data_IF_184002704205
#
_entry.id   IF_184002704205
#
_cell.length_a   1.000
_cell.length_b   1.000
_cell.length_c   1.000
_cell.angle_alpha   90.00
_cell.angle_beta   90.00
_cell.angle_gamma   90.00
#
_symmetry.space_group_name_H-M   'P 1'
#
loop_
_entity.id
_entity.type
_entity.pdbx_description
1 polymer ?
#
# COMPACT_ATOMS: atom_id res chain seq x y z
N UNK A 1 16.57 -47.48 -20.08
CA UNK A 1 15.91 -46.42 -18.96
C UNK A 1 16.24 -46.44 -17.94
N UNK A 2 16.81 -45.02 -17.55
CA UNK A 2 17.40 -44.48 -16.26
C UNK A 2 16.24 -43.92 -15.42
N UNK A 3 15.63 -44.38 -14.45
CA UNK A 3 14.84 -43.94 -13.55
C UNK A 3 15.34 -42.28 -13.27
N UNK A 4 15.83 -41.22 -13.34
CA UNK A 4 15.86 -40.45 -12.68
C UNK A 4 15.01 -39.44 -12.09
N UNK A 5 14.02 -40.10 -10.80
CA UNK A 5 13.57 -39.92 -10.25
C UNK A 5 14.44 -38.93 -8.51
N UNK A 6 14.24 -37.80 -9.20
CA UNK A 6 14.91 -36.23 -8.66
C UNK A 6 14.81 -36.83 -6.89
N UNK A 7 15.37 -36.32 -6.32
CA UNK A 7 14.71 -36.45 -4.57
C UNK A 7 15.08 -34.91 -4.32
N UNK A 8 14.15 -34.64 -4.76
CA UNK A 8 13.30 -32.93 -4.67
C UNK A 8 12.53 -32.64 -3.30
N UNK A 9 13.04 -33.45 -2.37
CA UNK A 9 12.69 -33.59 -1.15
C UNK A 9 13.64 -33.20 0.18
N UNK A 10 14.06 -32.19 -0.35
CA UNK A 10 15.10 -31.67 0.51
C UNK A 10 14.34 -31.01 1.58
N UNK A 11 14.37 -32.15 2.55
CA UNK A 11 12.78 -32.42 3.69
C UNK A 11 14.28 -31.08 4.58
N UNK A 12 12.91 -30.05 4.40
CA UNK A 12 12.72 -28.46 5.24
C UNK A 12 13.53 -29.07 6.55
N UNK A 13 14.91 -29.00 7.47
CA UNK A 13 14.86 -29.35 8.78
C UNK A 13 13.78 -28.71 10.06
N UNK A 14 13.41 -29.38 11.07
CA UNK A 14 12.87 -29.22 11.81
C UNK A 14 12.88 -27.61 12.36
N UNK A 15 14.23 -27.06 12.23
CA UNK A 15 14.54 -25.42 12.42
C UNK A 15 13.73 -24.64 11.39
N UNK A 16 13.73 -24.97 9.85
CA UNK A 16 13.82 -24.66 9.12
C UNK A 16 11.53 -24.20 8.93
N UNK A 17 11.65 -25.52 9.45
CA UNK A 17 10.21 -25.49 9.46
C UNK A 17 8.99 -24.72 10.61
N UNK A 18 9.57 -24.37 11.69
CA UNK A 18 9.47 -24.01 12.47
C UNK A 18 9.48 -22.31 12.70
N UNK A 19 10.67 -21.98 11.33
CA UNK A 19 10.85 -20.57 11.15
C UNK A 19 9.97 -20.06 10.09
N UNK A 20 9.42 -21.07 9.07
CA UNK A 20 8.47 -20.70 7.98
C UNK A 20 7.11 -20.56 8.66
N UNK A 21 6.63 -21.33 9.89
CA UNK A 21 5.70 -21.15 10.71
C UNK A 21 5.63 -19.67 11.20
N UNK A 22 6.87 -19.49 12.30
CA UNK A 22 7.08 -18.43 12.28
C UNK A 22 6.25 -17.18 11.70
N UNK A 23 7.20 -16.62 10.78
CA UNK A 23 6.81 -15.94 9.59
C UNK A 23 5.69 -15.81 9.16
N UNK A 24 4.75 -17.19 8.72
CA UNK A 24 3.68 -17.17 8.18
C UNK A 24 2.47 -16.57 9.46
N UNK A 25 2.62 -17.41 10.77
CA UNK A 25 1.88 -16.42 11.70
C UNK A 25 1.98 -15.03 11.92
N UNK A 26 3.19 -14.14 11.86
CA UNK A 26 3.56 -12.98 11.90
C UNK A 26 2.97 -12.01 10.83
N UNK A 27 2.58 -12.74 9.55
CA UNK A 27 2.16 -12.28 8.68
C UNK A 27 0.76 -11.89 8.68
N UNK A 28 0.28 -13.35 9.17
CA UNK A 28 -1.61 -13.19 9.10
C UNK A 28 -1.81 -12.28 9.94
N UNK A 29 -1.42 -12.33 11.37
CA UNK A 29 -1.73 -11.45 12.94
C UNK A 29 -1.82 -10.09 11.56
N UNK A 30 -0.38 -9.78 10.87
CA UNK A 30 -0.39 -8.12 10.62
C UNK A 30 -1.40 -7.66 9.29
N UNK A 31 -1.39 -8.57 8.49
CA UNK A 31 -3.02 -9.01 7.62
C UNK A 31 -4.23 -8.59 8.05
N UNK A 32 -4.36 -9.50 9.79
CA UNK A 32 -5.75 -8.96 10.17
C UNK A 32 -5.65 -7.35 11.07
N UNK A 33 -4.41 -6.98 11.49
CA UNK A 33 -4.25 -5.83 11.53
C UNK A 33 -4.42 -4.75 10.91
N UNK A 34 -4.06 -4.75 9.25
CA UNK A 34 -4.61 -4.21 8.34
C UNK A 34 -6.03 -3.74 7.77
N UNK A 35 -6.32 -5.58 7.58
CA UNK A 35 -7.88 -5.77 7.61
C UNK A 35 -8.51 -4.63 8.57
N UNK A 36 -7.89 -4.93 9.78
CA UNK A 36 -9.32 -3.82 10.95
C UNK A 36 -8.99 -2.02 10.39
N UNK A 37 -7.49 -1.78 10.09
CA UNK A 37 -7.14 -0.87 9.90
C UNK A 37 -8.03 0.09 8.84
N UNK A 38 -7.95 -0.69 7.41
CA UNK A 38 -8.43 -0.45 6.28
C UNK A 38 -9.98 -0.26 6.81
N UNK A 39 -10.67 -1.04 7.16
CA UNK A 39 -12.29 -1.18 7.70
C UNK A 39 -12.28 0.22 8.37
N UNK A 40 -11.59 0.89 9.69
CA UNK A 40 -11.69 2.00 10.68
C UNK A 40 -11.51 3.02 9.05
N UNK A 41 -10.37 3.08 8.94
CA UNK A 41 -10.29 3.94 7.46
C UNK A 41 -11.81 4.20 6.87
N UNK A 42 -12.08 3.41 6.15
CA UNK A 42 -13.26 3.23 5.23
C UNK A 42 -14.56 3.82 6.31
N UNK A 43 -14.78 3.92 7.62
CA UNK A 43 -15.61 4.43 8.52
C UNK A 43 -15.76 6.10 8.38
N UNK A 44 -14.40 6.08 8.58
CA UNK A 44 -13.88 7.97 8.85
C UNK A 44 -14.17 8.41 7.35
N UNK A 45 -14.47 7.63 6.31
CA UNK A 45 -15.01 8.26 4.92
C UNK A 45 -15.82 7.92 4.82
N UNK A 46 -16.20 7.21 5.46
CA UNK A 46 -18.30 7.30 4.98
C UNK A 46 -19.08 8.56 6.28
N UNK A 47 -18.25 8.50 7.26
CA UNK A 47 -18.89 9.73 8.38
C UNK A 47 -18.48 10.94 7.30
N UNK A 48 -17.22 11.62 7.00
CA UNK A 48 -16.87 12.36 5.75
C UNK A 48 -18.28 13.05 5.00
N UNK A 49 -18.41 11.30 4.18
CA UNK A 49 -19.38 11.91 3.28
C UNK A 49 -21.21 12.21 3.96
N UNK A 50 -21.44 11.37 5.46
CA UNK A 50 -22.31 11.88 5.27
C UNK A 50 -22.70 13.07 6.03
N UNK A 51 -21.50 14.04 6.79
CA UNK A 51 -21.38 15.28 6.49
C UNK A 51 -21.25 16.05 5.40
N UNK A 52 -20.91 15.57 4.28
CA UNK A 52 -21.60 15.98 3.01
C UNK A 52 -20.28 16.63 2.30
N UNK A 53 -18.51 15.98 2.95
CA UNK A 53 -17.44 15.99 2.08
C UNK A 53 -17.26 15.40 1.10
N UNK A 54 -16.41 15.95 0.31
CA UNK A 54 -15.99 15.02 -0.59
C UNK A 54 -15.05 14.12 -0.81
N UNK A 55 -15.29 12.51 -0.14
CA UNK A 55 -13.97 12.01 0.07
C UNK A 55 -12.95 11.87 -1.33
N UNK A 56 -13.26 11.56 -2.41
CA UNK A 56 -12.45 11.61 -3.49
C UNK A 56 -10.90 12.90 -3.23
N UNK A 57 -11.69 13.82 -2.99
CA UNK A 57 -11.05 15.12 -2.76
C UNK A 57 -10.08 14.95 -1.54
N UNK A 58 -10.65 14.25 -0.30
CA UNK A 58 -10.44 13.85 1.05
C UNK A 58 -8.74 13.07 0.98
N UNK A 59 -9.24 12.03 0.14
CA UNK A 59 -8.33 11.20 -0.18
C UNK A 59 -7.32 11.55 -0.95
N UNK A 60 -7.37 12.58 -1.80
CA UNK A 60 -6.23 13.24 -3.24
C UNK A 60 -5.15 14.04 -1.97
N UNK A 61 -6.19 14.55 -0.96
CA UNK A 61 -5.11 15.88 0.01
C UNK A 61 -4.22 14.91 1.08
N UNK A 62 -5.15 13.35 1.49
CA UNK A 62 -4.30 12.58 2.29
C UNK A 62 -3.13 12.02 1.27
N UNK A 63 -2.78 11.76 0.22
CA UNK A 63 -2.03 11.16 -0.76
C UNK A 63 -1.17 12.46 -1.01
N UNK A 64 -1.70 13.82 -1.37
CA UNK A 64 -0.52 14.82 -1.69
C UNK A 64 0.25 15.02 -0.07
N UNK A 65 -0.32 15.27 0.86
CA UNK A 65 0.52 15.22 2.08
C UNK A 65 1.75 14.08 2.77
N UNK A 66 1.78 12.93 2.00
CA UNK A 66 2.40 12.19 2.51
C UNK A 66 3.83 12.25 1.56
N UNK A 67 3.49 13.09 0.08
CA UNK A 67 5.01 13.41 -0.43
C UNK A 67 5.46 14.65 0.25
N UNK A 68 6.58 14.68 -0.10
CA UNK A 68 7.70 15.49 0.62
C UNK A 68 7.45 16.80 -0.17
N UNK A 69 7.61 18.21 0.87
CA UNK A 69 6.89 19.59 0.87
C UNK A 69 7.55 20.17 -0.41
N UNK A 70 8.69 19.68 -0.38
CA UNK A 70 9.79 20.35 -1.63
C UNK A 70 9.37 19.77 -2.93
N UNK A 71 9.48 18.47 -2.75
CA UNK A 71 8.88 18.13 -4.06
C UNK A 71 7.48 17.67 -4.63
N UNK A 72 6.70 18.54 -3.74
CA UNK A 72 5.39 19.36 -4.31
C UNK A 72 5.34 20.09 -4.54
N UNK A 73 6.58 21.11 -4.37
CA UNK A 73 6.23 22.42 -4.68
C UNK A 73 7.48 22.85 -6.27
N UNK A 74 8.25 22.05 -6.12
CA UNK A 74 9.16 21.25 -7.47
C UNK A 74 7.83 20.70 -8.49
N UNK A 75 7.52 20.23 -8.54
CA UNK A 75 6.00 19.37 -9.36
C UNK A 75 5.25 20.76 -9.34
N UNK A 76 4.47 21.19 -8.60
CA UNK A 76 3.34 22.07 -8.83
C UNK A 76 4.56 23.34 -9.86
N UNK A 77 5.65 23.86 -9.59
CA UNK A 77 6.05 24.48 -10.63
C UNK A 77 6.32 23.97 -11.98
N UNK A 78 6.77 23.02 -12.40
CA UNK A 78 6.39 22.54 -13.59
C UNK A 78 5.54 22.26 -14.10
N UNK A 79 4.16 21.72 -13.40
CA UNK A 79 2.69 21.79 -13.70
C UNK A 79 2.24 23.54 -13.96
N UNK A 80 2.81 24.06 -13.33
CA UNK A 80 2.64 25.48 -13.64
C UNK A 80 3.02 26.29 -14.93
N UNK A 81 4.13 25.75 -15.08
CA UNK A 81 5.29 26.26 -16.86
C UNK A 81 4.49 25.45 -17.73
N UNK A 82 3.97 24.06 -17.58
CA UNK A 82 3.66 23.59 -18.62
C UNK A 82 1.96 24.04 -19.48
N UNK A 83 1.04 24.46 -17.92
CA UNK A 83 -0.07 24.59 -18.22
C UNK A 83 -0.44 26.08 -18.75
N UNK A 84 0.74 27.09 -18.63
CA UNK A 84 1.43 28.51 -18.84
C UNK A 84 1.32 28.31 -20.37
N UNK A 85 2.03 27.42 -20.90
CA UNK A 85 3.19 27.14 -22.31
C UNK A 85 1.65 26.82 -23.35
N UNK A 86 0.68 25.86 -22.62
CA UNK A 86 -0.42 25.92 -23.53
C UNK A 86 -1.70 26.82 -23.35
N UNK A 87 -0.92 27.87 -23.01
CA UNK A 87 -2.05 28.66 -22.54
C UNK A 87 -3.50 28.43 -21.88
N UNK A 88 -3.44 27.43 -21.05
CA UNK A 88 -4.44 27.35 -19.46
C UNK A 88 -4.76 27.61 -18.21
N UNK A 89 -3.65 28.84 -18.51
CA UNK A 89 -3.27 30.23 -17.38
C UNK A 89 -3.21 31.35 -17.91
#
# INVERSE_FOLDING_TARGET
MSDDTTPHADVLGQTAQAQIKSIIDRVERLAAEEAEIREQKKEVYAEAKGNGFNVQILKAVVRLRKVDPAKRQEADAILDLYLSAIGEI
#
